data_IF_048051946218
#
_entry.id   IF_048051946218
#
_cell.length_a   1.000
_cell.length_b   1.000
_cell.length_c   1.000
_cell.angle_alpha   90.00
_cell.angle_beta   90.00
_cell.angle_gamma   90.00
#
_symmetry.space_group_name_H-M   'P 1'
#
loop_
_entity.id
_entity.type
_entity.pdbx_description
1 polymer ?
#
# COMPACT_ATOMS: atom_id res chain seq x y z
N UNK A 1 5.52 -16.89 -0.23
CA UNK A 1 5.25 -15.54 0.68
C UNK A 1 6.69 -15.89 1.90
N UNK A 2 7.21 -15.14 2.35
CA UNK A 2 8.42 -15.29 3.22
C UNK A 2 7.70 -14.70 4.64
N UNK A 3 8.44 -15.91 5.63
CA UNK A 3 8.44 -14.76 7.05
C UNK A 3 9.08 -13.38 7.29
N UNK A 4 8.62 -12.94 7.93
CA UNK A 4 9.50 -11.68 8.05
C UNK A 4 10.41 -12.02 9.53
N UNK A 5 11.53 -11.72 9.12
CA UNK A 5 12.79 -11.88 10.25
C UNK A 5 12.28 -11.04 11.32
N UNK A 6 12.59 -11.93 12.36
CA UNK A 6 12.62 -11.06 14.04
C UNK A 6 13.03 -10.22 13.93
N UNK A 7 12.58 -8.99 14.56
CA UNK A 7 13.29 -7.31 14.88
C UNK A 7 14.25 -7.28 15.33
N UNK A 8 15.45 -6.91 14.96
CA UNK A 8 16.90 -6.74 15.72
C UNK A 8 16.31 -5.60 16.85
N UNK A 9 17.19 -5.81 17.97
CA UNK A 9 17.05 -4.43 19.15
C UNK A 9 17.67 -3.45 18.33
N UNK A 10 18.83 -3.59 17.59
CA UNK A 10 19.08 -2.29 17.31
C UNK A 10 19.16 -1.79 15.41
N UNK A 11 17.75 -2.69 15.11
CA UNK A 11 16.29 -2.33 14.43
C UNK A 11 15.21 -1.48 14.70
N UNK A 12 15.07 -1.00 16.03
CA UNK A 12 14.65 -0.15 17.21
C UNK A 12 14.22 1.31 16.49
N UNK A 13 15.57 1.82 16.14
CA UNK A 13 15.36 3.30 15.52
C UNK A 13 15.19 3.14 13.99
N UNK A 14 14.91 2.23 13.09
CA UNK A 14 14.19 1.94 11.88
C UNK A 14 13.27 1.21 11.91
N UNK A 15 12.13 1.87 12.63
CA UNK A 15 10.79 0.96 12.50
C UNK A 15 10.32 0.50 10.98
N UNK A 16 9.53 0.03 10.95
CA UNK A 16 8.81 -0.45 9.45
C UNK A 16 7.73 0.84 9.97
N UNK A 17 7.39 1.52 8.61
CA UNK A 17 6.11 2.40 8.90
C UNK A 17 4.93 1.91 8.16
N UNK A 18 3.36 2.55 8.12
CA UNK A 18 2.69 2.05 7.31
C UNK A 18 2.05 3.39 6.73
N UNK A 19 1.32 3.16 5.87
CA UNK A 19 0.44 4.03 5.30
C UNK A 19 -0.95 3.55 4.82
N UNK A 20 -2.02 4.22 5.25
CA UNK A 20 -3.46 3.36 5.27
C UNK A 20 -4.07 4.33 4.43
N UNK A 21 -4.73 4.14 3.44
CA UNK A 21 -6.15 5.26 2.47
C UNK A 21 -6.92 4.36 2.00
N UNK A 22 -8.14 5.21 2.48
CA UNK A 22 -9.38 4.92 1.60
C UNK A 22 -9.41 5.91 0.27
N UNK A 23 -10.11 4.84 -0.69
CA UNK A 23 -10.51 5.89 -2.08
C UNK A 23 -11.83 5.86 -2.24
N UNK A 24 -12.64 6.70 -2.26
CA UNK A 24 -14.30 6.45 -2.61
C UNK A 24 -14.50 6.35 -4.09
N UNK A 25 -15.22 5.97 -4.50
CA UNK A 25 -15.38 6.14 -6.25
C UNK A 25 -16.41 6.64 -6.47
N UNK A 26 -17.71 7.22 -7.30
CA UNK A 26 -18.79 7.51 -7.13
C UNK A 26 -19.47 6.84 -7.97
N UNK A 27 -19.14 5.60 -8.62
CA UNK A 27 -19.68 4.39 -9.19
C UNK A 27 -18.90 3.35 -9.02
N UNK A 28 -19.71 1.63 -9.23
CA UNK A 28 -19.31 0.31 -8.42
C UNK A 28 -18.04 0.28 -9.74
N UNK A 29 -18.40 1.02 -11.30
CA UNK A 29 -17.88 0.87 -12.54
C UNK A 29 -16.75 1.68 -12.64
N UNK A 30 -16.50 2.50 -11.67
CA UNK A 30 -15.25 3.18 -11.74
C UNK A 30 -14.34 2.57 -10.45
N UNK A 31 -14.61 1.97 -9.51
CA UNK A 31 -13.96 1.25 -8.52
C UNK A 31 -13.07 0.04 -9.27
N UNK A 32 -14.26 -0.46 -10.03
CA UNK A 32 -13.80 -1.76 -11.09
C UNK A 32 -12.38 -1.37 -11.68
N UNK A 33 -12.80 0.05 -12.68
CA UNK A 33 -11.74 0.54 -13.16
C UNK A 33 -10.13 0.90 -12.64
N UNK A 34 -10.35 1.11 -11.29
CA UNK A 34 -9.61 1.75 -10.86
C UNK A 34 -8.78 0.15 -10.53
N UNK A 35 -9.25 -0.57 -10.07
CA UNK A 35 -8.54 -1.71 -9.72
C UNK A 35 -8.14 -2.50 -11.03
N UNK A 36 -8.38 -2.54 -11.89
CA UNK A 36 -8.01 -2.92 -13.15
C UNK A 36 -6.31 -2.10 -13.56
N UNK A 37 -6.76 -0.51 -13.21
CA UNK A 37 -5.41 -0.07 -13.79
C UNK A 37 -4.42 0.43 -12.92
N UNK A 38 -5.00 0.24 -11.71
CA UNK A 38 -3.42 0.02 -10.48
C UNK A 38 -2.61 -1.03 -10.71
N UNK A 39 -3.37 -2.54 -10.80
CA UNK A 39 -2.66 -3.50 -11.02
C UNK A 39 -2.03 -3.77 -12.22
N UNK A 40 -2.32 -2.80 -13.44
CA UNK A 40 -1.91 -2.44 -14.87
C UNK A 40 -0.30 -1.68 -14.34
N UNK A 41 -0.29 -0.79 -13.72
CA UNK A 41 0.12 0.26 -13.13
C UNK A 41 1.81 -0.92 -12.59
N UNK A 42 1.61 -1.55 -11.26
CA UNK A 42 2.13 -2.42 -10.74
C UNK A 42 2.80 -3.60 -11.77
N UNK A 43 3.40 -3.38 -12.24
CA UNK A 43 4.61 -4.38 -13.65
C UNK A 43 5.39 -4.54 -12.74
N UNK A 44 6.11 -5.64 -13.09
CA UNK A 44 7.23 -6.50 -12.39
C UNK A 44 8.78 -5.35 -12.28
N UNK A 45 8.59 -4.78 -12.77
CA UNK A 45 9.62 -3.73 -13.13
C UNK A 45 9.25 -2.17 -12.20
N UNK A 46 8.37 -1.93 -12.05
CA UNK A 46 7.78 -1.15 -11.27
C UNK A 46 7.83 -1.72 -9.99
N UNK A 47 7.38 -2.99 -9.57
CA UNK A 47 7.39 -3.24 -8.06
C UNK A 47 8.81 -3.59 -7.81
N UNK A 48 9.91 -3.63 -8.82
CA UNK A 48 11.23 -3.94 -8.39
C UNK A 48 11.73 -2.07 -7.85
N UNK A 49 11.34 -1.41 -8.41
CA UNK A 49 11.76 0.04 -8.57
C UNK A 49 11.29 -0.04 -6.91
N UNK A 50 10.43 -0.02 -6.38
CA UNK A 50 9.16 0.28 -4.95
C UNK A 50 10.51 -0.61 -4.02
N UNK A 51 10.77 -2.18 -4.74
CA UNK A 51 11.52 -2.88 -3.44
C UNK A 51 12.58 -2.66 -3.51
N UNK A 52 13.59 -2.24 -4.25
CA UNK A 52 14.82 -1.40 -4.15
C UNK A 52 14.81 -0.23 -3.49
N UNK A 53 13.49 0.66 -3.10
CA UNK A 53 13.01 1.78 -2.71
C UNK A 53 13.29 1.24 -1.23
N UNK A 54 12.63 0.34 -1.06
CA UNK A 54 12.29 -0.06 0.54
C UNK A 54 10.92 -0.25 0.93
N UNK A 55 9.94 -0.53 0.03
CA UNK A 55 8.78 -1.20 0.03
C UNK A 55 8.49 -2.46 0.18
N UNK A 56 8.08 -2.97 1.66
CA UNK A 56 8.41 -4.20 2.48
C UNK A 56 6.79 -4.78 1.54
N UNK A 57 5.85 -4.46 1.63
CA UNK A 57 4.63 -5.03 1.24
C UNK A 57 3.84 -3.63 0.33
N UNK A 58 2.51 -4.29 -0.04
CA UNK A 58 1.65 -3.20 -0.49
C UNK A 58 0.67 -4.12 -0.67
N UNK A 59 -1.00 -3.52 -0.57
CA UNK A 59 -2.33 -5.00 -0.02
C UNK A 59 -3.30 -3.50 -0.23
N UNK A 60 -4.17 -4.35 -1.26
CA UNK A 60 -5.67 -3.26 -1.97
C UNK A 60 -6.63 -4.37 -1.69
N UNK A 61 -7.34 -3.79 -0.75
CA UNK A 61 -8.75 -4.31 -0.51
C UNK A 61 -9.85 -3.61 -1.21
N UNK A 62 -10.59 -4.47 -1.21
CA UNK A 62 -12.46 -4.11 -1.34
C UNK A 62 -13.21 -3.88 0.04
N UNK A 63 -13.55 -2.78 0.19
CA UNK A 63 -14.32 -2.45 1.61
C UNK A 63 -15.60 -3.00 0.78
N UNK A 64 -16.36 -4.58 1.36
CA UNK A 64 -17.38 -4.73 1.39
C UNK A 64 -18.85 -4.28 2.69
N UNK A 65 -18.63 -3.93 3.79
CA UNK A 65 -19.37 -4.10 4.68
C UNK A 65 -19.81 -2.37 4.98
N UNK A 66 -19.91 -1.46 3.87
CA UNK A 66 -20.09 -0.12 3.92
C UNK A 66 -21.05 -0.22 3.20
N UNK A 67 -22.64 -0.24 3.44
CA UNK A 67 -23.62 0.25 2.09
C UNK A 67 -23.57 1.27 2.05
N UNK A 68 -23.60 1.70 0.66
CA UNK A 68 -23.99 3.18 -0.33
C UNK A 68 -22.47 3.43 -0.42
N UNK A 69 -21.61 2.66 -0.07
CA UNK A 69 -19.83 3.06 -0.35
C UNK A 69 -19.28 2.42 -1.52
N UNK A 70 -18.45 3.10 -2.58
CA UNK A 70 -17.85 2.58 -3.36
C UNK A 70 -16.53 2.62 -3.04
N UNK A 71 -15.40 1.56 -2.14
CA UNK A 71 -14.70 2.19 -1.24
C UNK A 71 -13.36 1.04 -1.60
N UNK A 72 -12.24 1.27 -1.57
CA UNK A 72 -10.88 0.65 -1.62
C UNK A 72 -9.64 0.88 -0.29
N UNK A 73 -9.38 -0.02 0.09
CA UNK A 73 -8.67 0.83 1.09
C UNK A 73 -7.06 -0.16 0.83
N UNK A 74 -6.32 0.52 0.64
CA UNK A 74 -4.46 0.35 0.51
C UNK A 74 -4.08 0.48 1.62
N UNK A 75 -3.29 -0.49 1.57
CA UNK A 75 -1.85 -0.91 2.47
C UNK A 75 -0.36 -0.76 1.77
N UNK A 76 0.14 0.72 2.53
CA UNK A 76 1.94 0.34 1.93
C UNK A 76 2.49 -0.12 3.77
N UNK A 77 3.38 -0.93 3.23
CA UNK A 77 4.81 -0.89 4.37
C UNK A 77 6.12 -0.46 3.82
N UNK A 78 6.42 -0.11 4.35
CA UNK A 78 7.97 0.37 4.13
C UNK A 78 8.96 0.50 5.18
N UNK A 79 10.08 -0.03 4.63
CA UNK A 79 11.48 -0.42 5.41
C UNK A 79 11.48 0.71 6.90
N UNK A 80 11.13 2.03 6.48
CA UNK A 80 11.51 2.77 7.18
C UNK A 80 10.73 4.26 6.64
N UNK A 81 11.35 5.20 7.01
CA UNK A 81 10.76 6.74 6.74
C UNK A 81 10.99 7.53 5.35
N UNK A 82 12.46 6.83 5.41
CA UNK A 82 13.23 7.73 4.18
C UNK A 82 12.72 6.38 2.81
N UNK A 83 12.45 5.26 3.34
CA UNK A 83 11.91 4.48 2.19
C UNK A 83 10.33 4.74 1.71
N UNK A 84 9.28 5.32 2.52
CA UNK A 84 8.63 6.25 2.71
C UNK A 84 9.19 7.15 1.35
N UNK A 85 9.82 8.18 2.04
CA UNK A 85 9.79 9.26 1.10
C UNK A 85 10.29 9.00 -0.26
N UNK A 86 11.23 8.25 -0.59
CA UNK A 86 12.05 7.55 -1.89
C UNK A 86 10.60 6.83 -2.59
N UNK A 87 9.83 6.25 -2.31
CA UNK A 87 8.82 5.85 -2.96
C UNK A 87 7.48 6.80 -3.57
N UNK A 88 7.71 7.85 -2.77
CA UNK A 88 6.58 9.04 -2.97
C UNK A 88 6.83 9.53 -4.49
N UNK A 89 8.29 9.68 -5.07
CA UNK A 89 8.30 9.93 -6.57
C UNK A 89 7.94 8.85 -7.59
N UNK A 90 7.95 7.76 -7.13
CA UNK A 90 7.89 6.45 -7.70
C UNK A 90 6.17 6.59 -7.91
N UNK A 91 5.32 6.74 -6.92
CA UNK A 91 3.45 6.46 -6.65
C UNK A 91 3.79 7.97 -7.93
N UNK A 92 4.26 9.00 -8.07
CA UNK A 92 3.89 10.18 -8.80
C UNK A 92 4.10 9.97 -10.22
N UNK A 93 5.25 9.40 -10.71
CA UNK A 93 5.62 9.10 -11.45
C UNK A 93 4.98 7.61 -12.66
N UNK A 94 4.84 6.69 -11.72
CA UNK A 94 4.17 4.97 -12.32
C UNK A 94 2.35 5.07 -11.87
N UNK A 95 2.13 5.30 -10.43
CA UNK A 95 1.02 5.26 -10.46
C UNK A 95 0.13 6.34 -10.65
N UNK A 96 -0.28 7.50 -9.89
CA UNK A 96 -0.85 8.21 -9.71
C UNK A 96 -1.54 8.41 -11.20
N UNK A 97 -0.68 8.66 -12.38
CA UNK A 97 -1.16 9.10 -14.04
C UNK A 97 -2.04 7.65 -14.25
N UNK A 98 -2.07 6.64 -14.05
CA UNK A 98 -2.74 5.75 -14.25
C UNK A 98 -4.32 5.60 -13.45
N UNK A 99 -4.19 6.17 -12.62
CA UNK A 99 -5.71 6.00 -12.02
C UNK A 99 -6.09 7.73 -11.87
N UNK A 100 -5.61 8.76 -12.13
CA UNK A 100 -6.30 10.32 -11.75
C UNK A 100 -7.78 10.56 -12.31
N UNK A 101 -8.35 10.85 -11.99
CA UNK A 101 -9.90 11.32 -11.97
C UNK A 101 -10.65 10.14 -11.27
N UNK A 102 -10.25 9.36 -11.41
CA UNK A 102 -11.33 8.10 -10.92
C UNK A 102 -12.00 8.25 -9.67
N UNK A 103 -11.23 8.97 -8.47
CA UNK A 103 -11.66 8.57 -7.31
C UNK A 103 -12.00 10.11 -6.85
N UNK A 104 -13.20 9.91 -6.09
CA UNK A 104 -13.70 11.09 -5.46
C UNK A 104 -13.61 11.42 -4.06
N UNK A 105 -12.92 11.15 -3.47
CA UNK A 105 -12.02 11.27 -2.28
C UNK A 105 -10.98 10.01 -1.81
N UNK A 106 -9.97 10.90 -0.89
CA UNK A 106 -8.88 10.09 -0.27
C UNK A 106 -8.52 10.44 1.05
N UNK A 107 -8.34 9.68 1.75
CA UNK A 107 -8.09 9.67 3.31
C UNK A 107 -7.09 9.14 3.07
N UNK A 108 -6.15 9.31 4.12
CA UNK A 108 -4.56 8.94 4.18
C UNK A 108 -4.30 9.19 5.62
N UNK A 109 -3.36 7.96 5.85
CA UNK A 109 -2.75 7.88 7.60
C UNK A 109 -1.31 7.07 7.42
N UNK A 110 -0.97 7.84 8.17
CA UNK A 110 0.42 7.14 8.60
C UNK A 110 0.92 6.63 9.91
N UNK A 111 1.74 5.92 9.73
CA UNK A 111 1.92 5.47 11.31
C UNK A 111 3.13 4.51 11.54
N UNK A 112 3.61 4.71 12.21
CA UNK A 112 4.78 3.45 12.80
C UNK A 112 4.33 2.36 13.57
N UNK A 113 4.77 1.06 13.30
CA UNK A 113 4.64 -0.20 13.75
C UNK A 113 4.91 -0.21 14.88
N UNK A 114 4.39 -0.31 15.92
CA UNK A 114 4.86 -0.31 17.66
C UNK A 114 4.29 -2.01 18.45
N UNK A 115 3.38 -2.43 17.96
CA UNK A 115 3.41 -3.99 18.11
C UNK A 115 3.15 -4.76 16.96
N UNK A 116 4.10 -6.03 16.97
CA UNK A 116 3.56 -6.59 15.48
C UNK A 116 3.65 -8.35 16.06
N UNK A 117 2.20 -9.18 15.38
CA UNK A 117 2.49 -10.46 15.91
C UNK A 117 2.09 -10.95 14.08
N UNK A 118 3.29 -11.66 14.09
CA UNK A 118 2.79 -12.70 12.69
C UNK A 118 2.76 -14.17 12.98
N UNK A 119 1.71 -14.93 12.61
CA UNK A 119 1.28 -16.26 12.79
C UNK A 119 2.10 -17.58 11.85
N UNK A 120 2.48 -18.48 12.60
CA UNK A 120 3.38 -19.33 11.82
C UNK A 120 2.97 -19.75 10.49
N UNK A 121 1.16 -19.62 10.67
CA UNK A 121 0.89 -19.62 9.54
C UNK A 121 0.44 -18.96 8.14
N UNK A 122 1.35 -17.94 8.29
CA UNK A 122 1.24 -16.77 7.73
C UNK A 122 1.95 -17.20 6.43
N UNK A 123 3.30 -18.07 6.56
CA UNK A 123 4.12 -18.19 5.08
C UNK A 123 3.37 -19.51 4.44
N UNK A 124 2.31 -20.21 4.87
CA UNK A 124 1.54 -21.38 4.55
C UNK A 124 1.02 -21.06 3.05
#
# INVERSE_FOLDING_TARGET
>A
MRRRPARRESEVTNVSMINYSTRDFATKEQLELYLLRQEKAFTPEVIKLFTDAGMLRRVVTQIWNKEQAHRVGIIFEYRDQEAYKACQSLLQEHYLPAVEGLTTKVVGSRGIIVHEFVSDNFDD
#
